data_IF_875078200364
#
_entry.id   IF_875078200364
#
_cell.length_a   1.000
_cell.length_b   1.000
_cell.length_c   1.000
_cell.angle_alpha   90.00
_cell.angle_beta   90.00
_cell.angle_gamma   90.00
#
_symmetry.space_group_name_H-M   'P 1'
#
loop_
_entity.id
_entity.type
_entity.pdbx_description
1 polymer ?
#
# COMPACT_ATOMS: atom_id res chain seq x y z
N UNK A 1 11.05 29.22 -4.64
CA UNK A 1 9.56 28.20 -4.70
C UNK A 1 9.65 26.90 -4.89
N UNK A 2 9.83 26.12 -3.74
CA UNK A 2 10.00 24.80 -3.70
C UNK A 2 8.31 24.22 -4.50
N UNK A 3 8.28 23.89 -5.63
CA UNK A 3 7.17 23.04 -5.84
C UNK A 3 6.74 22.08 -4.83
N UNK A 4 5.50 22.55 -4.70
CA UNK A 4 4.19 21.72 -4.13
C UNK A 4 4.76 19.85 -4.15
N UNK A 5 5.50 19.39 -3.84
CA UNK A 5 5.49 17.78 -3.77
C UNK A 5 4.07 16.97 -3.99
N UNK A 6 3.88 16.70 -5.40
CA UNK A 6 2.63 16.23 -5.52
C UNK A 6 3.28 14.96 -5.52
N UNK A 7 2.54 13.53 -5.50
CA UNK A 7 3.12 12.14 -5.35
C UNK A 7 1.37 11.63 -5.68
N UNK A 8 2.29 10.05 -6.41
CA UNK A 8 0.93 8.77 -6.00
C UNK A 8 1.70 7.78 -5.75
N UNK A 9 0.92 6.87 -5.70
CA UNK A 9 0.81 5.60 -5.56
C UNK A 9 -0.10 4.43 -5.93
N UNK A 10 0.19 3.31 -5.98
CA UNK A 10 -0.42 2.06 -6.07
C UNK A 10 -0.85 1.14 -5.24
N UNK A 11 -2.05 1.04 -4.50
CA UNK A 11 -2.05 -0.35 -3.36
C UNK A 11 -3.27 -0.73 -3.76
N UNK A 12 -3.06 -2.01 -2.72
CA UNK A 12 -4.62 -3.06 -2.73
C UNK A 12 -4.97 -2.44 -1.49
N UNK A 13 -6.20 -1.89 -1.44
CA UNK A 13 -6.97 -2.17 -0.12
C UNK A 13 -7.20 -2.99 0.67
N UNK A 14 -6.78 -2.93 1.75
CA UNK A 14 -7.32 -4.18 2.56
C UNK A 14 -8.59 -3.93 3.61
N UNK A 15 -9.76 -4.24 3.28
CA UNK A 15 -11.03 -3.51 4.61
C UNK A 15 -11.06 -4.56 5.28
N UNK A 16 -11.13 -5.65 5.25
CA UNK A 16 -10.60 -6.66 6.25
C UNK A 16 -9.51 -6.71 7.42
N UNK A 17 -9.53 -5.75 7.33
CA UNK A 17 -7.79 -5.31 8.23
C UNK A 17 -8.52 -4.33 9.44
N UNK A 18 -9.25 -3.32 8.12
CA UNK A 18 -9.97 -2.18 9.56
C UNK A 18 -9.86 -2.66 10.54
N UNK A 19 -11.20 -3.26 10.86
CA UNK A 19 -11.27 -3.70 12.39
C UNK A 19 -10.38 -3.69 13.74
N UNK A 20 -8.85 -4.35 13.30
CA UNK A 20 -7.90 -4.69 13.40
C UNK A 20 -7.30 -3.30 13.66
N UNK A 21 -7.16 -2.75 12.89
CA UNK A 21 -5.89 -1.93 12.83
C UNK A 21 -6.52 -0.19 12.83
N UNK A 22 -7.69 0.09 12.21
CA UNK A 22 -8.00 1.65 11.83
C UNK A 22 -8.07 2.54 13.35
N UNK A 23 -8.03 1.86 14.52
CA UNK A 23 -8.16 3.09 15.78
C UNK A 23 -6.43 2.68 16.04
N UNK A 24 -5.53 2.17 15.51
CA UNK A 24 -3.82 1.81 15.60
C UNK A 24 -3.60 3.16 14.86
N UNK A 25 -3.88 2.43 13.67
CA UNK A 25 -3.53 3.93 12.20
C UNK A 25 -3.13 5.10 12.34
N UNK A 26 -4.73 5.27 12.50
CA UNK A 26 -5.42 6.67 12.94
C UNK A 26 -4.49 7.51 14.47
N UNK A 27 -3.63 6.58 15.32
CA UNK A 27 -3.15 6.88 16.21
C UNK A 27 -1.17 7.01 15.71
N UNK A 28 -0.82 6.20 15.02
CA UNK A 28 0.29 5.53 15.06
C UNK A 28 0.74 5.90 13.20
N UNK A 29 0.07 6.05 12.71
CA UNK A 29 0.37 6.17 10.97
C UNK A 29 -0.17 7.33 10.50
N UNK A 30 0.97 8.60 10.50
CA UNK A 30 0.20 9.71 9.58
C UNK A 30 -0.36 9.42 8.54
N UNK A 31 -0.17 8.47 7.29
CA UNK A 31 -1.16 8.30 6.19
C UNK A 31 -2.70 8.03 6.54
N UNK A 32 -2.82 7.68 7.99
CA UNK A 32 -4.66 7.24 8.04
C UNK A 32 -5.25 8.66 8.47
N UNK A 33 -4.88 9.52 8.70
CA UNK A 33 -5.99 10.75 9.44
C UNK A 33 -6.13 11.13 7.55
N UNK A 34 -5.01 11.25 7.06
CA UNK A 34 -4.86 11.88 5.46
C UNK A 34 -5.71 11.13 4.77
N UNK A 35 -6.66 10.30 4.41
CA UNK A 35 -7.30 9.64 3.96
C UNK A 35 -6.84 8.24 3.41
N UNK A 36 -5.56 7.75 3.54
CA UNK A 36 -5.09 6.26 3.28
C UNK A 36 -5.78 5.40 4.22
N UNK A 37 -6.45 3.70 3.54
CA UNK A 37 -7.02 3.07 4.19
C UNK A 37 -6.21 1.80 4.14
N UNK A 38 -6.28 0.87 4.86
CA UNK A 38 -5.53 0.00 5.56
C UNK A 38 -4.80 -0.76 4.16
N UNK A 39 -3.74 -0.98 4.00
CA UNK A 39 -3.80 -1.08 2.22
C UNK A 39 -2.23 -1.80 2.38
N UNK A 40 -1.92 -3.02 1.38
CA UNK A 40 -0.37 -2.88 1.18
C UNK A 40 -0.17 -2.24 -0.17
N UNK A 41 1.23 -1.72 -0.24
CA UNK A 41 1.43 -1.18 -1.64
C UNK A 41 2.38 -1.98 -2.30
N UNK A 42 1.42 -1.54 -3.75
CA UNK A 42 2.15 -2.09 -5.09
C UNK A 42 3.42 -1.42 -6.02
N UNK A 43 3.19 -0.05 -5.35
CA UNK A 43 4.52 0.79 -6.06
C UNK A 43 3.90 2.44 -5.39
N UNK A 44 5.08 2.43 -4.89
CA UNK A 44 4.72 3.68 -4.33
C UNK A 44 6.94 4.16 -4.26
N UNK A 45 7.11 5.67 -4.88
CA UNK A 45 6.20 6.67 -5.69
C UNK A 45 6.04 6.30 -6.88
N UNK A 46 4.71 6.98 -7.21
CA UNK A 46 4.40 6.44 -8.97
C UNK A 46 4.62 7.92 -9.55
N UNK A 47 4.15 7.41 -10.81
CA UNK A 47 4.13 9.07 -11.83
C UNK A 47 3.45 10.17 -10.70
N UNK A 48 3.74 11.77 -10.90
CA UNK A 48 3.28 12.35 -10.89
C UNK A 48 1.44 12.62 -11.02
N UNK A 49 1.05 13.25 -10.22
CA UNK A 49 -0.23 13.19 -10.22
C UNK A 49 -0.91 13.70 -11.73
N UNK A 50 -0.16 14.89 -12.06
CA UNK A 50 -0.32 16.45 -12.95
C UNK A 50 0.08 15.06 -14.19
N UNK A 51 0.91 14.13 -14.31
CA UNK A 51 1.43 13.32 -15.86
C UNK A 51 0.25 12.47 -15.68
N UNK A 52 -0.27 11.66 -14.95
CA UNK A 52 -1.44 10.67 -14.86
C UNK A 52 -2.71 11.46 -16.10
N UNK A 53 -2.17 10.81 -17.15
CA UNK A 53 -3.12 10.92 -18.48
C UNK A 53 -4.28 9.31 -18.83
N UNK A 54 -4.74 9.68 -19.80
CA UNK A 54 -5.83 8.76 -20.15
C UNK A 54 -4.78 7.09 -20.75
N UNK A 55 -3.96 7.29 -21.19
CA UNK A 55 -3.15 6.77 -22.10
C UNK A 55 -2.37 5.72 -20.68
N UNK A 56 -1.88 6.63 -20.14
CA UNK A 56 -1.40 5.31 -18.47
C UNK A 56 -2.39 5.00 -17.83
N UNK A 57 -3.65 5.30 -17.64
CA UNK A 57 -4.58 4.71 -16.75
C UNK A 57 -5.20 3.42 -18.03
N UNK A 58 -5.12 3.58 -19.17
CA UNK A 58 -5.72 2.86 -20.34
C UNK A 58 -4.52 1.30 -20.03
N UNK A 59 -3.59 2.05 -19.94
CA UNK A 59 -2.29 1.16 -19.55
C UNK A 59 -2.08 -0.41 -18.45
N UNK A 60 -2.92 1.48 -17.05
CA UNK A 60 -3.04 0.58 -15.78
C UNK A 60 -4.10 -0.64 -15.69
N UNK A 61 -4.94 -0.20 -16.62
CA UNK A 61 -6.71 -0.55 -16.70
C UNK A 61 -5.95 -2.30 -17.33
N UNK A 62 -5.53 -2.40 -18.51
CA UNK A 62 -5.39 -3.31 -19.12
C UNK A 62 -4.13 -4.34 -18.46
N UNK A 63 -2.92 -3.83 -17.84
CA UNK A 63 -2.28 -4.56 -17.36
C UNK A 63 -2.92 -5.42 -15.76
N UNK A 64 -3.79 -4.66 -14.76
CA UNK A 64 -4.41 -5.52 -14.09
C UNK A 64 -5.69 -6.12 -14.38
N UNK A 65 -5.92 -5.88 -15.28
CA UNK A 65 -6.84 -7.27 -16.19
C UNK A 65 -6.28 -8.35 -16.39
N UNK A 66 -5.06 -8.22 -16.63
CA UNK A 66 -4.02 -9.51 -17.11
C UNK A 66 -3.58 -10.13 -15.91
N UNK A 67 -3.89 -9.91 -15.07
CA UNK A 67 -3.64 -10.46 -13.40
C UNK A 67 -5.09 -10.53 -12.51
N UNK A 68 -4.71 -12.06 -12.53
CA UNK A 68 -6.15 -12.83 -11.80
C UNK A 68 -6.16 -12.45 -10.26
N UNK A 69 -7.64 -12.07 -9.52
CA UNK A 69 -8.12 -11.94 -8.29
C UNK A 69 -7.31 -13.43 -7.35
N UNK A 70 -6.95 -12.48 -6.65
CA UNK A 70 -6.60 -13.65 -5.37
C UNK A 70 -6.52 -13.71 -3.99
N UNK A 71 -6.77 -14.57 -3.20
CA UNK A 71 -6.93 -14.67 -1.74
C UNK A 71 -5.79 -14.25 -0.91
N UNK A 72 -5.93 -13.72 0.23
CA UNK A 72 -4.19 -13.73 0.65
C UNK A 72 -4.76 -13.76 2.41
N UNK A 73 -3.55 -13.67 3.22
CA UNK A 73 -3.90 -14.45 4.59
C UNK A 73 -2.37 -13.45 5.77
N UNK A 74 -3.21 -12.48 5.97
CA UNK A 74 -1.92 -11.36 6.99
C UNK A 74 -2.04 -12.45 8.41
N UNK A 75 -0.87 -13.16 8.65
CA UNK A 75 -0.56 -13.71 9.94
C UNK A 75 0.45 -13.85 10.48
N UNK A 76 0.96 -12.91 10.60
CA UNK A 76 1.91 -11.99 11.49
C UNK A 76 2.31 -10.60 11.70
N UNK A 77 2.82 -10.53 13.06
CA UNK A 77 3.24 -9.29 12.89
C UNK A 77 5.08 -9.32 12.39
N UNK A 78 5.61 -7.79 12.00
CA UNK A 78 7.33 -8.04 11.96
C UNK A 78 7.43 -6.19 12.04
N UNK A 79 8.57 -5.94 12.13
CA UNK A 79 9.26 -4.31 11.60
C UNK A 79 10.58 -4.02 11.25
N UNK A 80 10.41 -2.97 10.87
CA UNK A 80 11.29 -2.49 10.39
C UNK A 80 12.32 -1.96 10.73
N UNK A 81 13.29 -2.22 10.86
CA UNK A 81 14.00 -1.55 12.64
C UNK A 81 13.08 -1.64 13.51
N UNK A 82 13.27 -0.43 14.46
CA UNK A 82 12.52 -0.02 15.79
C UNK A 82 11.31 0.83 15.12
N UNK A 83 11.14 1.05 14.20
CA UNK A 83 10.67 2.05 13.44
C UNK A 83 9.06 1.91 13.24
N UNK A 84 8.90 0.84 12.11
CA UNK A 84 7.67 0.46 11.45
C UNK A 84 7.46 -0.76 11.93
N UNK A 85 6.13 -0.48 12.44
CA UNK A 85 5.71 -2.19 12.82
C UNK A 85 4.21 -2.08 11.88
N UNK A 86 4.27 -3.68 11.21
CA UNK A 86 3.24 -3.64 10.21
C UNK A 86 2.98 -5.22 10.41
N UNK A 87 2.16 -5.94 9.36
CA UNK A 87 1.51 -7.27 9.26
C UNK A 87 1.80 -7.52 7.94
N UNK A 88 2.54 -8.98 7.49
CA UNK A 88 3.28 -9.61 6.82
C UNK A 88 1.92 -10.52 6.15
N UNK A 89 1.60 -10.71 4.98
CA UNK A 89 1.33 -11.77 3.91
C UNK A 89 1.78 -13.02 3.97
N UNK A 90 1.43 -14.35 4.05
CA UNK A 90 1.40 -15.42 4.66
C UNK A 90 2.58 -16.00 3.39
N UNK A 91 1.71 -15.52 2.22
CA UNK A 91 2.70 -15.80 0.70
C UNK A 91 2.91 -14.13 -0.18
N UNK A 92 4.01 -13.68 0.22
CA UNK A 92 4.22 -12.09 -0.35
C UNK A 92 4.03 -12.70 -2.21
N UNK A 93 4.66 -13.32 -2.80
CA UNK A 93 4.67 -13.58 -4.23
C UNK A 93 3.81 -13.21 -5.03
N UNK A 94 2.51 -13.28 -4.53
CA UNK A 94 1.22 -12.59 -6.04
C UNK A 94 1.44 -10.65 -5.53
N UNK A 95 1.92 -10.54 -4.64
CA UNK A 95 1.73 -8.60 -4.45
C UNK A 95 2.77 -8.23 -5.14
N UNK A 96 4.32 -9.47 -4.74
CA UNK A 96 5.67 -9.23 -5.87
C UNK A 96 5.62 -8.72 -7.53
N UNK A 97 4.66 -9.80 -7.86
CA UNK A 97 4.51 -9.89 -9.24
C UNK A 97 3.95 -8.57 -9.23
N UNK A 98 2.26 -8.55 -8.71
CA UNK A 98 1.87 -6.91 -9.46
C UNK A 98 2.96 -5.80 -9.27
N UNK A 99 4.10 -5.65 -8.38
CA UNK A 99 4.87 -4.51 -7.85
C UNK A 99 5.71 -4.39 -9.20
N UNK A 100 6.00 -6.08 -9.37
CA UNK A 100 7.58 -6.34 -11.25
C UNK A 100 6.62 -5.70 -12.15
N UNK A 101 4.98 -6.25 -12.06
CA UNK A 101 4.46 -6.29 -13.73
C UNK A 101 4.39 -4.68 -13.94
N UNK A 102 3.90 -3.67 -12.40
CA UNK A 102 3.76 -2.71 -12.84
C UNK A 102 5.69 -1.97 -13.09
N UNK A 103 6.48 -2.30 -12.19
CA UNK A 103 7.67 -1.74 -12.45
C UNK A 103 8.15 -2.33 -14.18
N UNK A 104 7.76 -3.30 -14.45
CA UNK A 104 8.22 -3.53 -16.10
C UNK A 104 7.30 -2.41 -17.23
N UNK A 105 6.02 -2.18 -16.76
CA UNK A 105 5.50 -1.51 -17.67
C UNK A 105 5.88 0.20 -17.62
N UNK A 106 6.33 0.66 -16.56
CA UNK A 106 6.23 2.03 -16.03
C UNK A 106 7.88 1.96 -15.55
N UNK A 107 9.04 1.74 -16.42
CA UNK A 107 10.19 2.11 -15.34
C UNK A 107 10.89 3.21 -15.03
N UNK A 108 10.76 3.86 -15.17
CA UNK A 108 11.10 5.34 -14.75
C UNK A 108 10.25 5.36 -13.57
N UNK A 109 9.46 4.38 -12.95
CA UNK A 109 9.17 4.76 -11.58
C UNK A 109 9.44 3.67 -10.75
N UNK A 110 10.43 3.58 -10.10
CA UNK A 110 10.93 1.92 -9.45
C UNK A 110 10.33 2.47 -8.27
N UNK A 111 9.76 1.31 -7.86
CA UNK A 111 9.42 1.23 -6.43
C UNK A 111 10.49 1.38 -4.86
N UNK A 112 10.02 2.19 -4.69
CA UNK A 112 10.54 3.16 -3.33
C UNK A 112 11.77 3.58 -4.08
N UNK A 113 11.83 4.13 -5.16
CA UNK A 113 12.82 5.11 -5.77
C UNK A 113 14.03 4.41 -6.15
N UNK A 114 13.75 2.63 -5.99
CA UNK A 114 15.34 2.08 -6.34
C UNK A 114 16.10 1.79 -4.99
N UNK A 115 15.70 2.54 -3.80
CA UNK A 115 16.28 2.54 -2.77
C UNK A 115 16.74 1.19 -1.95
N UNK A 116 15.70 -0.04 -2.19
CA UNK A 116 15.41 -1.08 -1.54
C UNK A 116 15.68 -2.30 -2.89
N UNK A 117 16.32 -2.90 -2.76
CA UNK A 117 16.38 -4.48 -3.52
C UNK A 117 15.66 -5.27 -3.83
N UNK A 118 14.45 -5.60 -2.58
CA UNK A 118 13.61 -6.25 -2.16
C UNK A 118 12.59 -5.96 -1.49
N UNK A 119 11.40 -5.62 -2.22
CA UNK A 119 9.97 -5.31 -1.97
C UNK A 119 9.06 -6.29 -1.21
N UNK A 120 9.26 -5.56 0.17
CA UNK A 120 8.72 -6.46 1.11
C UNK A 120 6.78 -6.14 1.03
N UNK A 121 5.95 -6.91 1.01
CA UNK A 121 4.56 -6.78 0.54
C UNK A 121 4.78 -6.36 1.97
N UNK A 122 3.71 -5.28 2.83
CA UNK A 122 3.08 -5.35 4.29
C UNK A 122 2.48 -4.44 4.48
N UNK A 123 1.22 -4.50 5.71
CA UNK A 123 0.76 -3.68 5.66
C UNK A 123 0.72 -2.43 7.07
N UNK A 124 1.09 -1.22 7.00
CA UNK A 124 1.71 -0.44 8.33
C UNK A 124 0.46 -0.62 9.07
N UNK A 125 0.92 -0.79 10.51
CA UNK A 125 0.24 -0.72 11.79
C UNK A 125 0.74 0.78 12.04
N UNK A 126 1.86 1.22 12.39
CA UNK A 126 2.56 1.99 12.93
C UNK A 126 3.81 2.38 12.44
N UNK A 127 4.35 4.00 12.41
CA UNK A 127 5.44 4.24 11.74
C UNK A 127 5.79 5.62 12.58
N UNK A 128 6.86 5.97 13.16
CA UNK A 128 7.98 6.98 13.84
C UNK A 128 7.01 7.47 14.82
N UNK A 129 6.58 6.54 16.09
CA UNK A 129 6.06 6.44 17.43
C UNK A 129 7.09 5.55 18.04
N UNK A 130 6.90 5.85 19.55
CA UNK A 130 7.90 5.20 20.81
C UNK A 130 7.48 3.79 20.64
N UNK A 131 8.59 3.15 20.73
CA UNK A 131 9.18 1.27 20.77
C UNK A 131 7.75 1.29 21.58
N UNK A 132 7.52 1.84 22.54
CA UNK A 132 6.77 1.09 23.48
C UNK A 132 4.77 0.91 22.96
N UNK A 133 4.92 2.30 22.78
CA UNK A 133 3.41 2.94 21.70
C UNK A 133 3.33 1.22 20.61
N UNK A 134 4.38 1.18 19.77
CA UNK A 134 4.42 0.22 18.91
C UNK A 134 3.89 -0.99 19.25
N UNK A 135 4.43 -1.42 20.67
CA UNK A 135 4.72 -2.71 21.19
C UNK A 135 3.63 -3.25 21.34
N UNK A 136 3.10 -2.11 22.45
CA UNK A 136 1.47 -1.87 22.95
C UNK A 136 0.31 -2.30 21.66
N UNK A 137 0.47 -1.56 20.74
CA UNK A 137 -0.60 -1.84 18.76
C UNK A 137 -0.19 -3.02 18.43
N UNK A 138 1.17 -3.88 18.65
CA UNK A 138 1.68 -5.20 18.22
C UNK A 138 0.66 -6.34 19.17
N UNK A 139 0.97 -5.97 19.87
CA UNK A 139 -0.06 -6.93 21.67
C UNK A 139 -1.49 -7.22 21.02
N UNK A 140 -2.27 -5.82 20.46
CA UNK A 140 -3.68 -5.79 19.91
C UNK A 140 -4.06 -6.37 18.99
N UNK A 141 -2.74 -5.81 18.14
CA UNK A 141 -3.31 -6.46 16.21
C UNK A 141 -2.92 -7.86 16.12
N UNK A 142 -2.08 -8.30 17.51
CA UNK A 142 -1.29 -9.73 16.99
C UNK A 142 -2.92 -10.81 17.83
N UNK A 143 -3.71 -10.22 18.67
CA UNK A 143 -4.59 -11.04 18.97
C UNK A 143 -5.82 -10.98 18.04
N UNK A 144 -6.03 -10.32 16.85
CA UNK A 144 -6.57 -10.16 15.54
C UNK A 144 -6.26 -11.00 14.57
N UNK A 145 -5.49 -11.94 14.58
CA UNK A 145 -4.59 -12.36 13.42
C UNK A 145 -5.22 -14.14 13.61
N UNK A 146 -5.32 -14.57 12.20
CA UNK A 146 -5.00 -14.51 10.86
C UNK A 146 -6.11 -13.24 10.31
N UNK A 147 -5.92 -12.26 9.33
CA UNK A 147 -6.85 -11.80 8.63
C UNK A 147 -6.88 -12.06 7.13
N UNK A 148 -7.98 -12.61 6.84
CA UNK A 148 -7.99 -12.85 5.48
C UNK A 148 -8.54 -11.70 4.54
N UNK A 149 -7.57 -11.70 3.55
CA UNK A 149 -8.05 -10.91 2.74
C UNK A 149 -8.26 -11.32 0.79
N UNK A 150 -8.87 -10.82 0.62
CA UNK A 150 -8.88 -10.28 -1.04
C UNK A 150 -8.52 -9.20 -2.20
N UNK A 151 -7.38 -9.70 -2.61
CA UNK A 151 -6.94 -8.92 -3.67
C UNK A 151 -7.85 -9.05 -5.21
N UNK A 152 -8.58 -7.75 -4.96
CA UNK A 152 -9.68 -7.95 -6.34
C UNK A 152 -9.40 -6.61 -7.48
N UNK A 153 -8.97 -5.63 -6.71
CA UNK A 153 -8.64 -4.20 -7.52
C UNK A 153 -7.88 -3.62 -7.03
N UNK A 154 -6.90 -3.08 -7.96
CA UNK A 154 -5.58 -1.73 -7.76
C UNK A 154 -5.94 -0.56 -7.32
N UNK A 155 -5.98 0.25 -6.22
CA UNK A 155 -6.46 1.80 -6.08
C UNK A 155 -4.71 2.79 -6.68
N UNK A 156 -5.29 3.60 -7.79
CA UNK A 156 -3.94 4.65 -7.67
C UNK A 156 -4.45 5.98 -6.56
N UNK A 157 -4.23 6.29 -5.54
CA UNK A 157 -4.05 7.25 -4.34
C UNK A 157 -2.95 8.32 -5.43
N UNK A 158 -3.69 9.80 -4.97
CA UNK A 158 -2.90 10.83 -4.94
C UNK A 158 -2.92 11.73 -3.97
N UNK A 159 -1.86 12.77 -3.40
CA UNK A 159 -1.20 13.61 -3.09
C UNK A 159 -1.14 14.78 -3.67
N UNK A 160 -2.01 15.68 -3.82
CA UNK A 160 -1.78 17.06 -4.46
C UNK A 160 -0.31 17.85 -3.73
N UNK A 161 -0.16 17.64 -2.73
CA UNK A 161 0.36 19.00 -1.70
C UNK A 161 0.77 18.09 -0.64
N UNK A 162 2.07 18.23 0.52
CA UNK A 162 2.66 17.71 1.09
C UNK A 162 1.72 18.40 2.39
N UNK A 163 0.85 17.01 3.02
CA UNK A 163 -0.10 16.99 4.24
C UNK A 163 -1.40 17.18 4.02
N UNK A 164 -1.69 17.42 2.18
CA UNK A 164 -3.18 17.27 1.74
C UNK A 164 -4.06 15.55 2.19
N UNK A 165 -4.84 15.92 2.27
CA UNK A 165 -5.68 14.49 2.29
C UNK A 165 -5.41 13.86 0.76
N UNK A 166 -5.11 12.45 0.81
CA UNK A 166 -4.77 11.57 -0.37
C UNK A 166 -6.18 11.33 -0.93
N UNK A 167 -6.44 10.89 -2.16
CA UNK A 167 -7.69 11.59 -2.98
C UNK A 167 -7.59 9.79 -4.23
N UNK A 168 -8.50 9.82 -4.29
CA UNK A 168 -8.33 8.23 -5.28
C UNK A 168 -8.75 8.64 -6.46
N UNK A 169 -7.88 8.68 -7.27
CA UNK A 169 -7.83 8.68 -8.75
C UNK A 169 -8.55 7.96 -9.85
N UNK A 170 -7.97 6.39 -9.32
CA UNK A 170 -8.82 5.67 -10.07
C UNK A 170 -8.79 4.47 -9.80
N UNK A 171 -9.41 3.09 -9.54
CA UNK A 171 -9.78 1.63 -9.74
C UNK A 171 -9.56 0.94 -10.63
N UNK A 172 -8.55 -0.25 -10.31
CA UNK A 172 -8.87 -1.15 -11.53
C UNK A 172 -9.02 -2.35 -10.98
N UNK A 173 -9.46 -2.97 -11.55
CA UNK A 173 -10.48 -3.95 -11.21
C UNK A 173 -8.84 -5.54 -11.54
N UNK A 174 -8.89 -6.30 -10.69
CA UNK A 174 -7.73 -7.44 -11.26
C UNK A 174 -8.97 -8.58 -12.18
N UNK A 175 -8.25 -9.46 -13.16
CA UNK A 175 -8.95 -10.50 -13.77
C UNK A 175 -9.95 -11.50 -13.15
N UNK A 176 -10.52 -12.47 -13.53
CA UNK A 176 -11.24 -13.24 -13.12
C UNK A 176 -10.02 -14.32 -13.20
N UNK A 177 -9.63 -14.99 -11.92
CA UNK A 177 -9.38 -16.20 -11.95
C UNK A 177 -9.87 -17.33 -13.10
#
# INVERSE_FOLDING_TARGET
MATPISRSGLIIEVPEAEPAVRHLRERLDASAPLGVPAHITVLFPFMPPETVDAGALARLAELFAGVGMFGFQLDRTSWFGADVLWLGPRDARPFRVLTQRVFSAFPDFPPFEGVFEDVVPHLTVGHGHPVSELREAEVLVRARLPIHGRAAAVTLMAQRSAGAHWTRLATFSLGLT
#
